data_IF_193796414024
#
_entry.id   IF_193796414024
#
_cell.length_a   1.000
_cell.length_b   1.000
_cell.length_c   1.000
_cell.angle_alpha   90.00
_cell.angle_beta   90.00
_cell.angle_gamma   90.00
#
_symmetry.space_group_name_H-M   'P 1'
#
loop_
_entity.id
_entity.type
_entity.pdbx_description
1 polymer ?
#
# COMPACT_ATOMS: atom_id res chain seq x y z
N UNK A 1 10.53 -17.84 -8.94
CA UNK A 1 10.43 -17.23 -8.64
C UNK A 1 10.24 -15.72 -9.71
N UNK A 2 8.55 -15.32 -9.56
CA UNK A 2 8.20 -14.68 -11.20
C UNK A 2 7.74 -13.08 -9.94
N UNK A 3 9.05 -12.39 -10.54
CA UNK A 3 8.74 -11.27 -9.92
C UNK A 3 8.00 -10.28 -10.81
N UNK A 4 6.85 -9.99 -10.71
CA UNK A 4 6.33 -9.11 -11.58
C UNK A 4 6.25 -7.64 -11.41
N UNK A 5 7.68 -7.27 -11.91
CA UNK A 5 8.06 -5.73 -11.47
C UNK A 5 7.26 -4.68 -12.52
N UNK A 6 6.17 -4.39 -11.65
CA UNK A 6 5.02 -3.51 -11.81
C UNK A 6 5.64 -2.29 -11.72
N UNK A 7 6.41 -1.66 -12.78
CA UNK A 7 7.33 -0.28 -12.92
C UNK A 7 6.05 0.66 -13.18
N UNK A 8 6.13 1.55 -12.32
CA UNK A 8 5.21 2.69 -12.16
C UNK A 8 5.74 3.89 -12.91
N UNK A 9 5.01 4.09 -14.43
CA UNK A 9 5.52 5.17 -15.04
C UNK A 9 5.87 6.96 -14.53
N UNK A 10 6.06 6.63 -12.91
CA UNK A 10 5.93 8.22 -12.22
C UNK A 10 5.59 9.44 -13.07
N UNK A 11 6.76 9.32 -13.67
CA UNK A 11 7.55 10.54 -14.50
C UNK A 11 6.33 10.88 -15.78
N UNK A 12 5.46 9.94 -16.52
CA UNK A 12 4.64 10.42 -17.05
C UNK A 12 3.40 11.34 -16.24
N UNK A 13 3.05 11.64 -14.98
CA UNK A 13 2.55 12.20 -13.99
C UNK A 13 2.52 13.68 -13.90
N UNK A 14 1.76 14.36 -14.08
CA UNK A 14 2.04 15.95 -13.44
C UNK A 14 2.62 15.94 -11.63
N UNK A 15 3.06 17.25 -11.58
CA UNK A 15 3.39 17.00 -10.21
C UNK A 15 2.10 16.69 -9.40
N UNK A 16 1.20 17.23 -9.57
CA UNK A 16 0.28 17.00 -8.57
C UNK A 16 -0.17 15.85 -8.09
N UNK A 17 -0.14 15.04 -9.89
CA UNK A 17 -0.30 13.39 -9.88
C UNK A 17 0.60 12.80 -9.03
N UNK A 18 2.00 13.14 -9.13
CA UNK A 18 3.04 12.27 -8.56
C UNK A 18 3.02 12.38 -7.04
N UNK A 19 2.52 13.40 -6.57
CA UNK A 19 2.17 14.09 -5.18
C UNK A 19 1.24 12.95 -4.71
N UNK A 20 0.00 12.78 -5.02
CA UNK A 20 -1.04 12.29 -5.26
C UNK A 20 -0.59 10.49 -5.14
N UNK A 21 -0.14 9.89 -5.95
CA UNK A 21 0.58 8.65 -6.32
C UNK A 21 1.51 8.25 -5.15
N UNK A 22 2.24 9.26 -4.54
CA UNK A 22 3.24 9.18 -3.22
C UNK A 22 2.47 8.93 -2.44
N UNK A 23 1.91 9.94 -1.59
CA UNK A 23 -0.09 9.95 -0.73
C UNK A 23 -0.54 8.38 -0.52
N UNK A 24 -0.64 7.52 -2.30
CA UNK A 24 -1.85 6.44 -1.87
C UNK A 24 -0.53 5.37 -1.99
N UNK A 25 0.76 5.08 -2.28
CA UNK A 25 2.01 4.37 -1.93
C UNK A 25 1.83 4.51 -0.36
N UNK A 26 2.30 5.51 -0.03
CA UNK A 26 2.42 5.62 1.63
C UNK A 26 1.18 5.32 2.60
N UNK A 27 0.12 5.28 2.15
CA UNK A 27 -1.33 5.21 3.18
C UNK A 27 -1.07 3.20 3.24
N UNK A 28 -0.76 2.92 2.13
CA UNK A 28 -0.63 1.39 1.49
C UNK A 28 0.14 0.54 2.31
N UNK A 29 1.55 1.34 2.80
CA UNK A 29 2.43 0.93 3.72
C UNK A 29 2.00 1.21 4.96
N UNK A 30 1.17 2.08 5.09
CA UNK A 30 1.41 2.13 6.44
C UNK A 30 0.15 1.59 7.01
N UNK A 31 -1.16 0.75 6.25
CA UNK A 31 -1.50 -0.13 6.84
C UNK A 31 -1.48 -1.70 6.85
N UNK A 32 -0.14 -1.91 6.05
CA UNK A 32 0.44 -3.28 5.74
C UNK A 32 1.31 -3.00 7.55
N UNK A 33 2.38 -2.02 7.59
CA UNK A 33 2.71 -2.26 9.20
C UNK A 33 2.03 -1.84 10.29
N UNK A 34 0.80 -1.21 10.12
CA UNK A 34 -0.15 -1.59 11.25
C UNK A 34 -0.69 -3.02 11.43
N UNK A 35 -1.01 -3.86 10.55
CA UNK A 35 -1.58 -5.16 9.76
C UNK A 35 -0.81 -6.01 10.56
N UNK A 36 0.84 -5.97 10.10
CA UNK A 36 1.64 -6.87 10.54
C UNK A 36 2.00 -6.42 11.92
N UNK A 37 2.17 -5.33 12.71
CA UNK A 37 2.13 -5.10 14.61
C UNK A 37 0.69 -5.51 14.99
N UNK A 38 -0.22 -6.10 14.52
CA UNK A 38 -1.35 -6.27 15.13
C UNK A 38 -0.98 -8.05 14.68
N UNK A 39 -0.93 -8.41 14.42
CA UNK A 39 -0.78 -9.52 13.40
C UNK A 39 0.65 -10.59 15.20
N UNK A 40 1.74 -9.35 14.96
CA UNK A 40 2.42 -10.09 15.75
C UNK A 40 1.70 -9.96 17.39
N UNK A 41 1.16 -8.73 17.65
CA UNK A 41 0.50 -8.61 19.05
C UNK A 41 0.07 -10.10 19.49
N UNK A 42 -0.96 -10.08 18.27
CA UNK A 42 -2.28 -11.53 18.55
C UNK A 42 -1.63 -13.07 18.71
N UNK A 43 -0.11 -13.02 17.63
CA UNK A 43 0.28 -14.24 17.78
C UNK A 43 -0.40 -15.18 16.24
N UNK A 44 -0.84 -14.21 15.57
CA UNK A 44 -1.10 -14.95 14.11
C UNK A 44 0.02 -14.67 13.09
N UNK A 45 -0.26 -15.58 12.43
CA UNK A 45 1.02 -15.59 11.30
C UNK A 45 0.96 -14.41 9.79
N UNK A 46 1.40 -13.45 9.68
CA UNK A 46 1.04 -12.21 8.36
C UNK A 46 1.52 -13.26 7.30
N UNK A 47 0.64 -13.14 6.23
CA UNK A 47 1.09 -14.34 5.06
C UNK A 47 1.24 -12.75 4.11
N UNK A 48 1.90 -13.36 3.27
CA UNK A 48 2.13 -12.45 1.95
C UNK A 48 0.28 -11.81 1.41
N UNK A 49 -0.46 -13.04 1.43
CA UNK A 49 -2.04 -12.86 0.82
C UNK A 49 -2.39 -11.26 1.89
N UNK A 50 -2.14 -11.51 3.44
CA UNK A 50 -2.36 -10.23 4.16
C UNK A 50 -1.78 -8.85 3.69
N UNK A 51 -0.52 -9.31 3.39
CA UNK A 51 0.12 -7.85 2.90
C UNK A 51 -0.62 -7.08 1.43
N UNK A 52 -0.87 -7.89 0.71
CA UNK A 52 -1.72 -7.58 -0.73
C UNK A 52 -2.77 -7.11 0.15
N UNK A 53 -3.57 -7.78 0.88
CA UNK A 53 -5.20 -7.02 1.02
C UNK A 53 -4.99 -5.99 1.80
N UNK A 54 -4.03 -5.79 2.97
CA UNK A 54 -3.67 -4.59 3.63
C UNK A 54 -2.99 -3.11 2.45
N UNK A 55 -2.34 -3.58 1.93
CA UNK A 55 -1.49 -2.94 1.07
C UNK A 55 -2.50 -2.50 0.53
N UNK A 56 -4.00 -3.28 -0.74
CA UNK A 56 -4.89 -2.35 -1.17
C UNK A 56 -6.06 -1.97 -0.44
N UNK A 57 -6.41 -2.13 0.80
CA UNK A 57 -6.95 -1.65 1.19
C UNK A 57 -6.40 0.15 1.69
N UNK A 58 -5.11 0.15 2.40
CA UNK A 58 -4.65 1.12 2.34
C UNK A 58 -4.71 2.41 0.85
N UNK A 59 -4.39 1.51 0.23
CA UNK A 59 -4.11 2.22 -1.05
C UNK A 59 -5.97 2.96 -1.68
N UNK A 60 -6.76 1.73 -1.59
CA UNK A 60 -8.64 2.35 -1.65
C UNK A 60 -8.49 3.07 -0.80
N UNK A 61 -8.53 3.23 0.23
CA UNK A 61 -8.63 4.69 1.57
C UNK A 61 -8.35 5.81 1.12
N UNK A 62 -6.92 5.61 0.70
CA UNK A 62 -6.37 6.52 0.14
C UNK A 62 -7.24 7.64 -1.10
N UNK A 63 -7.23 6.75 -2.00
CA UNK A 63 -8.07 7.10 -3.43
C UNK A 63 -9.83 7.63 -2.94
N UNK A 64 -10.35 7.25 -2.12
CA UNK A 64 -11.70 7.24 -1.38
C UNK A 64 -11.66 8.86 -0.64
N UNK A 65 -10.91 8.39 0.35
CA UNK A 65 -10.79 9.62 1.35
C UNK A 65 -9.64 10.69 0.70
N UNK A 66 -10.62 11.79 -0.27
CA UNK A 66 -10.34 13.22 -1.05
C UNK A 66 -9.93 14.12 0.19
N UNK A 67 -8.46 14.26 0.23
CA UNK A 67 -7.99 15.56 1.23
C UNK A 67 -6.93 15.93 0.86
#
# INVERSE_FOLDING_TARGET
MNSLNVTINITALSERGQKTLARIIDRAHYHVACAQEAHVHYGVRFTRTDTCVYFIRGALEAIVRKV
#
